data_IF_436027693261
#
_entry.id   IF_436027693261
#
_cell.length_a   1.000
_cell.length_b   1.000
_cell.length_c   1.000
_cell.angle_alpha   90.00
_cell.angle_beta   90.00
_cell.angle_gamma   90.00
#
_symmetry.space_group_name_H-M   'P 1'
#
loop_
_entity.id
_entity.type
_entity.pdbx_description
1 polymer ?
#
# COMPACT_ATOMS: atom_id res chain seq x y z
N UNK A 1 39.47 10.99 55.31
CA UNK A 1 38.86 11.06 53.75
C UNK A 1 40.18 11.21 52.56
N UNK A 2 39.71 10.30 51.80
CA UNK A 2 40.50 9.67 50.95
C UNK A 2 40.19 10.29 49.63
N UNK A 3 40.29 11.54 48.87
CA UNK A 3 39.99 12.14 47.67
C UNK A 3 39.99 11.60 46.30
N UNK A 4 38.96 10.44 45.74
CA UNK A 4 39.78 10.24 44.32
C UNK A 4 39.81 11.56 43.64
N UNK A 5 40.79 11.34 42.59
CA UNK A 5 41.26 12.50 41.91
C UNK A 5 40.38 11.85 40.47
N UNK A 6 39.46 12.78 39.91
CA UNK A 6 38.61 12.72 38.80
C UNK A 6 39.72 13.12 37.64
N UNK A 7 40.19 12.10 37.01
CA UNK A 7 40.93 11.87 35.46
C UNK A 7 40.10 12.75 34.72
N UNK A 8 40.60 14.00 34.32
CA UNK A 8 40.13 14.76 33.48
C UNK A 8 39.97 13.73 31.95
N UNK A 9 38.88 13.74 31.33
CA UNK A 9 39.21 13.50 29.63
C UNK A 9 40.30 14.31 28.93
N UNK A 10 40.91 13.74 27.68
CA UNK A 10 42.02 14.03 27.28
C UNK A 10 41.10 14.94 26.07
N UNK A 11 42.14 15.62 25.23
CA UNK A 11 41.58 16.09 24.10
C UNK A 11 42.22 15.43 23.14
N UNK A 12 42.78 14.60 23.34
CA UNK A 12 42.96 13.13 22.38
C UNK A 12 41.95 12.53 21.94
N UNK A 13 41.98 11.76 23.14
CA UNK A 13 40.98 10.77 22.83
C UNK A 13 39.48 11.38 22.69
N UNK A 14 39.21 12.64 22.46
CA UNK A 14 38.25 13.13 22.18
C UNK A 14 37.88 12.93 20.83
N UNK A 15 39.27 13.83 20.28
CA UNK A 15 39.77 13.55 18.71
C UNK A 15 39.74 12.51 18.05
N UNK A 16 40.14 11.42 18.78
CA UNK A 16 40.25 9.71 18.01
C UNK A 16 39.11 9.28 17.92
N UNK A 17 38.09 9.50 19.10
CA UNK A 17 36.40 9.31 19.17
C UNK A 17 35.83 9.31 17.70
N UNK A 18 36.03 10.75 17.32
CA UNK A 18 35.16 11.32 16.77
C UNK A 18 35.58 11.42 15.26
N UNK A 19 36.83 10.71 14.84
CA UNK A 19 37.00 10.38 13.69
C UNK A 19 37.01 9.23 13.51
N UNK A 20 36.98 8.58 14.59
CA UNK A 20 36.43 6.70 14.31
C UNK A 20 34.91 6.76 13.96
N UNK A 21 33.79 7.77 14.41
CA UNK A 21 32.68 7.38 14.14
C UNK A 21 32.43 8.58 12.43
N UNK A 22 33.33 9.25 12.15
CA UNK A 22 33.11 9.76 10.89
C UNK A 22 33.21 9.18 9.96
N UNK A 23 34.28 8.11 9.90
CA UNK A 23 34.60 7.27 9.36
C UNK A 23 33.71 6.12 8.75
N UNK A 24 33.15 5.50 10.09
CA UNK A 24 31.95 4.98 9.84
C UNK A 24 30.47 4.98 9.50
N UNK A 25 30.49 6.21 10.09
CA UNK A 25 29.12 7.24 9.05
C UNK A 25 29.34 7.06 7.78
N UNK A 26 30.72 7.25 6.84
CA UNK A 26 30.75 7.54 5.89
C UNK A 26 30.64 6.33 5.08
N UNK A 27 30.86 5.14 5.86
CA UNK A 27 30.48 4.01 4.65
C UNK A 27 29.40 3.55 5.01
N UNK A 28 28.24 3.61 6.38
CA UNK A 28 27.46 2.99 6.83
C UNK A 28 26.34 3.56 5.94
N UNK A 29 26.22 5.36 5.86
CA UNK A 29 25.46 5.98 5.63
C UNK A 29 25.13 5.49 3.88
N UNK A 30 25.47 5.48 3.06
CA UNK A 30 25.17 5.53 1.79
C UNK A 30 24.55 3.94 1.61
N UNK A 31 24.83 2.84 2.13
CA UNK A 31 24.03 1.33 2.11
C UNK A 31 22.78 1.64 3.32
N UNK A 32 22.52 2.42 4.00
CA UNK A 32 21.82 2.61 4.82
C UNK A 32 20.51 3.14 4.10
N UNK A 33 20.63 4.23 3.73
CA UNK A 33 19.62 4.93 2.34
C UNK A 33 19.43 4.18 1.53
N UNK A 34 20.08 3.42 0.42
CA UNK A 34 20.29 2.37 -0.62
C UNK A 34 18.72 1.11 0.27
N UNK A 35 18.80 0.59 1.50
CA UNK A 35 18.49 -0.41 2.02
C UNK A 35 17.26 -0.20 2.15
N UNK A 36 16.56 1.48 3.23
CA UNK A 36 15.46 2.11 2.92
C UNK A 36 14.74 2.26 1.44
N UNK A 37 15.51 2.45 0.78
CA UNK A 37 14.69 2.29 -1.26
C UNK A 37 14.33 0.77 -1.00
N UNK A 38 15.05 -0.36 -0.92
CA UNK A 38 14.68 -1.39 -1.20
C UNK A 38 14.01 -1.80 -0.48
N UNK A 39 13.80 -1.38 0.74
CA UNK A 39 12.38 -1.83 1.87
C UNK A 39 11.07 -1.49 1.12
N UNK A 40 11.35 0.12 0.76
CA UNK A 40 9.90 0.85 0.09
C UNK A 40 9.59 -0.06 -1.14
N UNK A 41 10.38 0.05 -2.07
CA UNK A 41 10.13 -0.93 -3.32
C UNK A 41 9.78 -2.05 -2.94
N UNK A 42 10.01 -3.15 -2.39
CA UNK A 42 10.05 -4.53 -1.69
C UNK A 42 8.49 -4.33 -0.73
N UNK A 43 8.15 -3.16 0.12
CA UNK A 43 6.65 -2.99 0.36
C UNK A 43 6.12 -2.56 -1.20
N UNK A 44 5.99 -1.88 -1.54
CA UNK A 44 4.57 -2.01 -2.94
C UNK A 44 4.55 -3.05 -3.65
N UNK A 45 5.40 -3.70 -3.31
CA UNK A 45 5.48 -4.72 -4.70
C UNK A 45 4.52 -5.56 -3.72
N UNK A 46 4.21 -5.79 -2.08
CA UNK A 46 4.24 -6.63 -0.83
C UNK A 46 2.30 -5.71 -1.35
N UNK A 47 2.17 -4.85 -1.42
CA UNK A 47 0.71 -4.36 -1.31
C UNK A 47 0.37 -4.36 -3.05
N UNK A 48 0.79 -4.13 -3.83
CA UNK A 48 0.76 -4.50 -5.19
C UNK A 48 0.10 -6.30 -5.49
N UNK A 49 1.06 -7.04 -4.35
CA UNK A 49 0.40 -8.45 -4.40
C UNK A 49 -0.89 -8.25 -3.50
N UNK A 50 -1.68 -7.95 -2.29
CA UNK A 50 -2.02 -7.93 -1.87
C UNK A 50 -3.74 -7.17 -2.76
N UNK A 51 -3.44 -6.58 -3.36
CA UNK A 51 -4.45 -5.38 -4.34
C UNK A 51 -5.10 -6.60 -5.05
N UNK A 52 -4.39 -7.42 -5.88
CA UNK A 52 -4.51 -8.24 -6.60
C UNK A 52 -4.91 -9.39 -6.27
N UNK A 53 -4.53 -9.99 -5.27
CA UNK A 53 -5.30 -11.03 -4.00
C UNK A 53 -6.81 -10.78 -3.74
N UNK A 54 -6.85 -9.61 -2.94
CA UNK A 54 -8.40 -9.11 -2.43
C UNK A 54 -9.59 -9.11 -3.47
N UNK A 55 -8.92 -8.30 -4.64
CA UNK A 55 -9.57 -8.23 -6.03
C UNK A 55 -10.20 -9.32 -6.18
N UNK A 56 -9.58 -10.38 -6.64
CA UNK A 56 -9.75 -11.99 -7.19
C UNK A 56 -10.71 -12.42 -6.18
N UNK A 57 -10.64 -12.09 -4.60
CA UNK A 57 -11.07 -13.13 -3.56
C UNK A 57 -12.91 -12.24 -3.96
N UNK A 58 -12.69 -10.88 -3.66
CA UNK A 58 -13.98 -10.08 -3.86
C UNK A 58 -14.88 -10.21 -4.98
N UNK A 59 -13.96 -10.34 -6.29
CA UNK A 59 -15.01 -10.99 -6.70
C UNK A 59 -15.39 -11.92 -6.85
N UNK A 60 -14.41 -13.20 -6.85
CA UNK A 60 -15.50 -14.67 -6.59
C UNK A 60 -16.43 -14.81 -5.49
N UNK A 61 -16.34 -13.70 -4.42
CA UNK A 61 -17.24 -13.76 -3.45
C UNK A 61 -18.65 -12.91 -4.42
N UNK A 62 -18.50 -11.91 -4.88
CA UNK A 62 -19.75 -11.60 -5.38
C UNK A 62 -20.06 -12.61 -6.53
N UNK A 63 -19.38 -13.16 -7.80
CA UNK A 63 -20.00 -14.29 -8.19
C UNK A 63 -21.25 -15.29 -7.51
N UNK A 64 -20.21 -15.41 -6.43
CA UNK A 64 -20.92 -16.78 -5.67
C UNK A 64 -22.48 -15.96 -5.24
N UNK A 65 -22.52 -14.63 -4.77
CA UNK A 65 -23.02 -13.93 -4.16
C UNK A 65 -24.84 -13.78 -5.50
N UNK A 66 -24.18 -14.06 -6.78
CA UNK A 66 -25.28 -13.87 -7.44
C UNK A 66 -25.65 -15.05 -8.35
N UNK A 67 -24.78 -15.62 -7.91
CA UNK A 67 -25.54 -17.19 -8.41
C UNK A 67 -26.40 -18.04 -7.41
N UNK A 68 -26.28 -17.23 -6.24
CA UNK A 68 -27.00 -17.56 -4.83
C UNK A 68 -28.10 -16.34 -5.24
N UNK A 69 -29.25 -17.38 -3.76
CA UNK A 69 -30.20 -16.54 -3.61
C UNK A 69 -29.54 -15.68 -2.39
N UNK A 70 -30.45 -14.03 -2.49
CA UNK A 70 -29.70 -13.17 -1.50
C UNK A 70 -30.31 -14.04 0.06
N UNK A 71 -29.53 -13.58 0.80
CA UNK A 71 -30.56 -13.80 2.39
C UNK A 71 -30.56 -12.68 3.05
N UNK A 72 -31.87 -12.49 3.26
CA UNK A 72 -32.48 -11.43 4.29
C UNK A 72 -31.46 -11.07 5.29
N UNK A 73 -31.30 -9.45 5.27
CA UNK A 73 -30.38 -9.10 6.66
C UNK A 73 -28.75 -9.54 6.22
N UNK A 74 -28.52 -9.62 5.27
CA UNK A 74 -27.01 -9.91 4.47
C UNK A 74 -26.79 -8.74 3.82
N UNK A 75 -25.51 -8.80 3.87
CA UNK A 75 -25.16 -7.78 2.83
C UNK A 75 -24.58 -8.46 1.69
N UNK A 76 -24.81 -8.50 0.08
CA UNK A 76 -24.69 -8.98 -1.03
C UNK A 76 -24.43 -8.59 -2.03
N UNK A 77 -23.81 -9.64 -3.32
CA UNK A 77 -23.34 -8.40 -4.29
C UNK A 77 -24.83 -8.00 -5.29
N UNK A 78 -26.20 -8.32 -4.86
CA UNK A 78 -27.63 -7.83 -5.57
C UNK A 78 -27.72 -6.42 -4.76
N UNK A 79 -27.30 -5.79 -3.54
CA UNK A 79 -27.63 -4.77 -3.25
C UNK A 79 -27.60 -3.96 -3.68
N UNK A 80 -28.14 -2.61 -3.32
CA UNK A 80 -27.87 -1.31 -4.00
C UNK A 80 -26.89 0.31 -3.23
N UNK A 81 -25.88 0.47 -3.21
CA UNK A 81 -24.92 -0.13 -3.76
C UNK A 81 -24.45 -1.55 -3.62
N UNK A 82 -23.78 -2.54 -4.65
CA UNK A 82 -23.27 -4.20 -4.35
C UNK A 82 -22.24 -3.48 -3.38
N UNK A 83 -22.41 -5.11 -2.04
CA UNK A 83 -21.42 -4.76 -1.66
C UNK A 83 -20.88 -6.64 -1.31
N UNK A 84 -19.82 -6.68 -1.14
CA UNK A 84 -20.22 -8.06 -0.23
C UNK A 84 -19.39 -8.11 0.69
N UNK A 85 -19.45 -9.18 1.87
CA UNK A 85 -19.00 -9.28 3.28
C UNK A 85 -17.76 -10.41 2.75
N UNK A 86 -16.29 -9.65 3.14
CA UNK A 86 -15.71 -10.19 3.46
C UNK A 86 -14.94 -9.99 4.98
N UNK A 87 -14.10 -11.22 5.59
CA UNK A 87 -13.77 -10.83 7.13
C UNK A 87 -14.44 -10.73 7.66
N UNK A 88 -15.90 -10.09 7.92
CA UNK A 88 -17.05 -9.98 8.48
C UNK A 88 -17.05 -8.06 8.50
N UNK A 89 -16.71 -8.06 7.36
CA UNK A 89 -16.27 -6.50 6.88
C UNK A 89 -17.33 -5.69 5.42
N UNK A 90 -18.14 -5.30 5.42
CA UNK A 90 -18.63 -4.59 3.98
C UNK A 90 -17.53 -4.28 2.99
N UNK A 91 -17.19 -4.88 1.79
CA UNK A 91 -16.69 -4.44 0.83
C UNK A 91 -17.54 -3.72 -0.48
N UNK A 92 -17.27 -2.88 -0.85
CA UNK A 92 -18.23 -1.75 -1.30
C UNK A 92 -17.93 -2.30 -3.06
N UNK A 93 -18.80 -2.89 -3.67
CA UNK A 93 -18.43 -2.93 -5.18
C UNK A 93 -18.66 -2.26 -6.48
N UNK A 94 -18.30 -2.55 -7.83
CA UNK A 94 -18.18 -2.00 -8.83
C UNK A 94 -17.82 -2.97 -10.10
N UNK A 95 -19.16 -3.01 -10.80
CA UNK A 95 -18.94 -3.97 -11.53
C UNK A 95 -18.35 -5.66 -11.44
N UNK A 96 -18.59 -5.82 -10.47
CA UNK A 96 -18.31 -7.31 -9.70
C UNK A 96 -16.70 -7.25 -9.09
N UNK A 97 -16.08 -6.13 -9.03
CA UNK A 97 -14.93 -5.99 -8.40
C UNK A 97 -15.19 -4.86 -7.23
N UNK A 98 -14.07 -5.16 -6.39
CA UNK A 98 -14.16 -4.13 -5.25
C UNK A 98 -13.73 -2.69 -5.68
N UNK A 99 -14.75 -1.68 -5.14
CA UNK A 99 -14.92 -0.23 -5.82
C UNK A 99 -13.15 0.22 -5.68
N UNK A 100 -12.75 1.54 -6.60
CA UNK A 100 -11.03 1.95 -5.79
C UNK A 100 -11.82 3.02 -5.07
N UNK A 101 -12.28 2.54 -3.47
CA UNK A 101 -12.55 3.86 -2.58
C UNK A 101 -12.11 3.05 -1.19
N UNK A 102 -12.21 3.99 0.14
CA UNK A 102 -11.72 3.54 1.01
C UNK A 102 -13.10 2.30 1.28
N UNK A 103 -14.33 2.04 1.96
CA UNK A 103 -14.69 1.02 1.65
C UNK A 103 -14.87 -0.12 0.89
N UNK A 104 -13.94 -0.24 -0.96
CA UNK A 104 -14.15 -1.04 -1.24
C UNK A 104 -12.50 -1.78 -0.83
N UNK A 105 -11.62 -1.26 -2.24
CA UNK A 105 -9.96 -2.55 -2.05
C UNK A 105 -9.75 -2.13 -0.98
N UNK A 106 -9.56 -0.57 -0.29
CA UNK A 106 -8.41 -1.04 1.24
C UNK A 106 -9.47 -2.03 2.00
N UNK A 107 -10.63 -1.95 2.17
CA UNK A 107 -11.25 -2.95 3.16
C UNK A 107 -10.78 -4.52 2.68
N UNK A 108 -10.93 -4.84 1.25
CA UNK A 108 -10.95 -5.87 0.68
C UNK A 108 -9.37 -6.93 0.94
N UNK A 109 -8.46 -5.87 0.61
CA UNK A 109 -6.67 -5.65 1.22
C UNK A 109 -6.36 -5.62 2.70
N UNK A 110 -7.71 -5.43 3.45
CA UNK A 110 -7.45 -5.09 4.97
C UNK A 110 -5.82 -3.98 4.82
N UNK A 111 -6.20 -2.91 4.51
CA UNK A 111 -5.14 -2.18 4.58
C UNK A 111 -5.84 -0.93 5.71
N UNK A 112 -4.53 -0.92 6.81
CA UNK A 112 -4.32 0.15 7.78
C UNK A 112 -3.23 1.31 7.03
N UNK A 113 -4.10 2.08 6.48
CA UNK A 113 -3.00 3.40 5.59
C UNK A 113 -2.34 3.97 6.95
N UNK A 114 -2.48 4.32 8.36
CA UNK A 114 -1.63 4.65 8.80
C UNK A 114 -0.31 3.65 9.39
N UNK A 115 -0.60 2.80 9.79
CA UNK A 115 0.27 1.52 10.52
C UNK A 115 1.28 1.12 9.15
N UNK A 116 0.61 0.61 8.25
CA UNK A 116 1.08 0.02 6.97
C UNK A 116 1.90 1.69 6.36
N UNK A 117 2.01 2.79 7.22
CA UNK A 117 2.99 4.18 6.56
C UNK A 117 2.49 4.78 4.99
N UNK A 118 1.12 4.29 4.70
CA UNK A 118 0.46 4.53 3.04
C UNK A 118 -0.13 5.77 3.58
N UNK A 119 -0.31 6.75 2.16
CA UNK A 119 -1.06 7.76 1.75
C UNK A 119 -1.79 7.57 0.24
N UNK A 120 -3.61 7.20 1.09
CA UNK A 120 -4.34 6.78 -0.50
C UNK A 120 -4.83 7.90 -1.46
N UNK A 121 -4.72 8.44 -2.11
CA UNK A 121 -5.40 9.19 -2.77
C UNK A 121 -6.47 8.54 -4.07
N UNK A 122 -7.75 9.49 -4.32
CA UNK A 122 -8.56 9.03 -5.14
C UNK A 122 -8.21 9.79 -6.49
N UNK A 123 -8.69 9.64 -7.49
CA UNK A 123 -8.71 9.70 -9.36
C UNK A 123 -9.13 9.37 -9.95
N UNK A 124 -9.46 9.38 -11.58
CA UNK A 124 -9.43 8.66 -12.58
C UNK A 124 -8.36 8.52 -13.31
N UNK A 125 -8.01 7.17 -13.58
CA UNK A 125 -7.06 6.74 -14.26
C UNK A 125 -7.48 6.10 -15.81
N UNK A 126 -6.82 6.20 -16.62
CA UNK A 126 -6.89 5.27 -17.82
C UNK A 126 -6.70 3.93 -18.00
N UNK A 127 -7.30 2.92 -17.88
CA UNK A 127 -6.22 1.50 -17.69
C UNK A 127 -5.82 1.15 -19.15
N UNK A 128 -5.23 0.07 -19.19
CA UNK A 128 -4.49 -0.18 -20.45
C UNK A 128 -5.45 -0.54 -21.77
N UNK A 129 -6.92 -1.10 -21.36
CA UNK A 129 -7.48 -0.82 -22.77
C UNK A 129 -8.13 0.78 -23.24
N UNK A 130 -7.61 1.72 -22.51
CA UNK A 130 -8.22 3.21 -23.10
C UNK A 130 -9.51 3.42 -22.03
N UNK A 131 -9.92 3.28 -20.94
CA UNK A 131 -11.21 3.04 -20.44
C UNK A 131 -10.71 3.93 -18.81
N UNK A 132 -11.54 5.09 -19.08
CA UNK A 132 -11.35 5.94 -17.88
C UNK A 132 -11.72 5.55 -16.76
N UNK A 133 -11.63 4.98 -15.55
CA UNK A 133 -12.17 4.43 -14.58
C UNK A 133 -11.76 4.88 -13.23
N UNK A 134 -12.30 5.11 -12.32
CA UNK A 134 -11.54 5.28 -10.76
C UNK A 134 -10.69 4.71 -10.29
N UNK A 135 -9.64 5.20 -9.53
CA UNK A 135 -7.85 4.58 -9.12
C UNK A 135 -7.91 5.19 -7.74
N UNK A 136 -7.76 4.44 -7.14
CA UNK A 136 -7.14 4.36 -5.88
C UNK A 136 -5.57 4.48 -5.39
N UNK A 137 -4.59 5.53 -5.51
CA UNK A 137 -3.15 5.32 -5.65
C UNK A 137 -2.56 4.99 -3.83
N UNK A 138 -1.81 4.69 -3.68
CA UNK A 138 -1.44 4.31 -2.45
C UNK A 138 0.03 5.01 -2.75
N UNK A 139 0.72 6.21 -2.14
CA UNK A 139 1.98 6.03 -1.81
C UNK A 139 2.82 5.48 -0.72
N UNK A 140 3.79 5.44 -0.53
CA UNK A 140 4.40 4.89 0.28
C UNK A 140 5.57 6.01 0.53
N UNK A 141 4.81 6.24 1.89
CA UNK A 141 5.56 7.28 2.93
C UNK A 141 6.54 7.25 3.58
N UNK A 142 7.77 7.84 3.77
CA UNK A 142 8.80 8.35 4.17
C UNK A 142 9.88 8.55 3.44
N UNK A 143 10.02 8.74 1.49
CA UNK A 143 10.97 8.94 0.45
C UNK A 143 10.90 10.17 0.45
N UNK A 144 12.24 10.65 -0.31
CA UNK A 144 12.54 11.95 -0.91
C UNK A 144 11.83 11.67 -2.08
N UNK A 145 11.07 12.91 -2.71
CA UNK A 145 10.98 12.50 -4.60
C UNK A 145 11.96 11.70 -5.22
N UNK A 146 11.01 11.33 -5.91
CA UNK A 146 9.57 10.22 -6.30
C UNK A 146 9.60 9.47 -5.27
N UNK A 147 7.82 9.43 -5.09
CA UNK A 147 7.19 8.23 -4.27
C UNK A 147 7.30 6.83 -4.93
N UNK A 148 7.51 5.72 -4.24
CA UNK A 148 6.37 4.33 -4.63
C UNK A 148 5.42 4.46 -4.68
N UNK A 149 4.73 4.33 -6.15
CA UNK A 149 3.41 3.97 -5.66
C UNK A 149 2.44 2.73 -6.26
N UNK A 150 1.66 2.51 -5.41
CA UNK A 150 0.89 1.32 -6.41
C UNK A 150 -0.59 1.85 -6.83
N UNK A 151 -1.36 1.87 -7.68
CA UNK A 151 -1.96 2.01 -8.09
C UNK A 151 -3.52 0.79 -8.38
N UNK A 152 -4.65 0.72 -7.47
CA UNK A 152 -5.87 0.13 -8.34
C UNK A 152 -6.15 0.46 -9.02
N UNK A 153 -6.78 0.30 -9.70
CA UNK A 153 -8.09 0.87 -11.31
C UNK A 153 -9.30 0.21 -10.82
N UNK A 154 -10.17 0.10 -10.78
CA UNK A 154 -11.31 -0.27 -10.73
C UNK A 154 -11.99 -1.16 -11.76
N UNK A 155 -12.98 -2.09 -12.15
CA UNK A 155 -13.28 -2.74 -13.50
C UNK A 155 -14.02 -1.54 -13.76
N UNK A 156 -13.58 -1.13 -15.01
CA UNK A 156 -14.71 -0.91 -16.51
C UNK A 156 -15.88 -1.62 -16.90
N UNK A 157 -16.36 -0.81 -18.04
CA UNK A 157 -17.37 -1.59 -19.14
C UNK A 157 -16.62 -0.92 -20.58
N UNK A 158 -16.70 -1.86 -20.99
CA UNK A 158 -16.48 -1.49 -22.40
C UNK A 158 -17.80 -1.68 -23.39
N UNK A 159 -18.31 -1.00 -23.35
CA UNK A 159 -19.86 -1.36 -23.95
C UNK A 159 -20.68 -1.81 -22.75
N UNK A 160 -20.91 -3.26 -22.68
CA UNK A 160 -22.07 -3.88 -21.94
C UNK A 160 -21.05 -5.37 -21.50
N UNK A 161 -19.61 -5.22 -21.54
CA UNK A 161 -18.59 -6.15 -21.43
C UNK A 161 -17.62 -5.67 -20.15
N UNK A 162 -17.56 -6.74 -19.13
CA UNK A 162 -16.88 -6.36 -17.91
C UNK A 162 -15.64 -6.27 -18.07
N UNK A 163 -14.64 -5.18 -17.64
CA UNK A 163 -13.45 -5.22 -18.14
C UNK A 163 -12.68 -5.79 -16.33
N UNK A 164 -11.79 -6.00 -16.45
CA UNK A 164 -11.56 -6.45 -14.92
C UNK A 164 -10.69 -5.10 -14.55
N UNK A 165 -10.60 -5.38 -13.25
CA UNK A 165 -9.56 -4.45 -12.26
C UNK A 165 -8.46 -4.28 -13.08
N UNK A 166 -7.65 -3.48 -12.59
CA UNK A 166 -5.84 -3.30 -12.99
C UNK A 166 -5.54 -2.88 -11.82
N UNK A 167 -4.06 -3.52 -11.27
CA UNK A 167 -3.27 -3.01 -10.74
C UNK A 167 -1.99 -3.03 -11.23
N UNK A 168 -1.16 -1.82 -10.72
CA UNK A 168 -0.46 -1.23 -11.53
C UNK A 168 0.91 -0.58 -10.15
N UNK A 169 2.14 -0.77 -10.47
CA UNK A 169 3.02 -0.60 -9.38
C UNK A 169 4.40 0.44 -10.47
N UNK A 170 4.72 1.18 -9.40
CA UNK A 170 5.51 2.01 -9.97
C UNK A 170 6.73 2.02 -8.79
N UNK A 171 7.77 1.76 -8.68
CA UNK A 171 8.95 1.59 -7.79
C UNK A 171 10.36 2.34 -7.90
N UNK A 172 10.15 3.00 -9.46
CA UNK A 172 10.69 4.23 -10.12
C UNK A 172 11.09 5.05 -9.18
N UNK A 173 12.22 5.51 -8.32
CA UNK A 173 11.99 6.67 -7.53
C UNK A 173 12.17 6.36 -5.86
N UNK A 174 11.92 5.40 -5.54
CA UNK A 174 12.09 4.29 -4.39
C UNK A 174 13.65 5.05 -3.57
#
# INVERSE_FOLDING_TARGET
MKTVRQGGFTLMELVVVIAIIAILAAVALPRLIETQRDARAAKAKAIYGSLRSASSLARARCELDLAGTPTPGKVSCHDTPPMVEMDGHPVRIVHHFPAASADGIDVAADLNLAADGLVASNGTETNSLGISVAARTYTVSGGGTPQCSVTYLEAGLKGSSIIGAEVRVATDGC
#
